data_IF_070287716297
#
_entry.id   IF_070287716297
#
_cell.length_a   1.000
_cell.length_b   1.000
_cell.length_c   1.000
_cell.angle_alpha   90.00
_cell.angle_beta   90.00
_cell.angle_gamma   90.00
#
_symmetry.space_group_name_H-M   'P 1'
#
loop_
_entity.id
_entity.type
_entity.pdbx_description
1 polymer ?
#
# COMPACT_ATOMS: atom_id res chain seq x y z
N UNK A 1 16.27 -26.05 33.27
CA UNK A 1 15.46 -26.31 32.06
C UNK A 1 15.73 -24.98 30.61
N UNK A 2 16.63 -25.03 30.46
CA UNK A 2 16.72 -24.16 28.93
C UNK A 2 15.85 -24.62 27.81
N UNK A 3 14.96 -23.77 27.78
CA UNK A 3 14.15 -23.78 26.13
C UNK A 3 14.76 -23.07 25.37
N UNK A 4 15.64 -23.47 24.55
CA UNK A 4 16.41 -23.09 23.36
C UNK A 4 15.93 -23.10 22.60
N UNK A 5 15.32 -21.97 21.56
CA UNK A 5 14.96 -22.05 20.49
C UNK A 5 15.66 -22.69 19.02
N UNK A 6 15.58 -23.68 18.35
CA UNK A 6 16.97 -23.97 17.21
C UNK A 6 16.74 -22.83 16.53
N UNK A 7 17.70 -22.88 15.84
CA UNK A 7 18.44 -21.83 14.86
C UNK A 7 17.77 -21.73 14.02
N UNK A 8 16.79 -23.23 13.47
CA UNK A 8 16.74 -23.11 12.18
C UNK A 8 14.96 -21.89 12.59
N UNK A 9 14.38 -22.46 14.49
CA UNK A 9 13.11 -21.77 13.87
C UNK A 9 13.53 -20.36 14.48
N UNK A 10 14.71 -19.70 14.89
CA UNK A 10 14.79 -18.81 14.74
C UNK A 10 15.03 -17.87 13.83
N UNK A 11 16.07 -18.08 12.94
CA UNK A 11 15.98 -17.59 11.34
C UNK A 11 14.32 -17.35 10.65
N UNK A 12 13.42 -18.38 10.42
CA UNK A 12 12.37 -18.66 10.40
C UNK A 12 10.96 -17.14 11.00
N UNK A 13 11.54 -17.23 11.94
CA UNK A 13 11.19 -15.99 12.91
C UNK A 13 11.27 -14.60 12.67
N UNK A 14 12.59 -14.82 12.45
CA UNK A 14 13.18 -13.64 11.83
C UNK A 14 12.82 -12.97 9.96
N UNK A 15 12.34 -14.49 9.46
CA UNK A 15 11.85 -14.18 7.73
C UNK A 15 10.64 -14.08 7.75
N UNK A 16 10.05 -14.13 8.67
CA UNK A 16 8.51 -14.24 9.25
C UNK A 16 8.44 -12.65 9.50
N UNK A 17 9.24 -11.97 10.12
CA UNK A 17 9.09 -10.48 10.90
C UNK A 17 9.25 -9.73 10.06
N UNK A 18 10.33 -10.34 8.97
CA UNK A 18 10.83 -9.52 8.06
C UNK A 18 9.49 -9.12 6.79
N UNK A 19 8.46 -9.98 6.19
CA UNK A 19 7.85 -10.48 5.24
C UNK A 19 6.63 -9.64 5.99
N UNK A 20 6.35 -9.87 7.33
CA UNK A 20 5.26 -9.15 7.93
C UNK A 20 5.58 -7.68 7.64
N UNK A 21 6.72 -6.77 7.79
CA UNK A 21 6.98 -5.37 7.52
C UNK A 21 7.08 -5.06 6.30
N UNK A 22 6.99 -5.73 5.52
CA UNK A 22 7.16 -5.92 3.57
C UNK A 22 6.19 -5.99 3.53
N UNK A 23 5.06 -6.84 3.95
CA UNK A 23 3.49 -7.17 3.90
C UNK A 23 3.18 -5.82 4.30
N UNK A 24 3.11 -5.03 5.39
CA UNK A 24 2.47 -3.81 5.58
C UNK A 24 3.15 -2.66 4.72
N UNK A 25 3.93 -2.54 4.57
CA UNK A 25 4.55 -1.49 3.60
C UNK A 25 3.99 -1.25 2.17
N UNK A 26 3.62 -2.48 2.20
CA UNK A 26 3.08 -2.70 0.55
C UNK A 26 1.65 -2.53 0.63
N UNK A 27 1.00 -2.75 1.93
CA UNK A 27 -0.45 -2.30 2.10
C UNK A 27 -0.47 -0.68 2.22
N UNK A 28 0.22 0.07 2.91
CA UNK A 28 0.62 1.47 2.50
C UNK A 28 0.65 1.90 1.58
N UNK A 29 1.75 1.21 0.89
CA UNK A 29 1.61 2.21 -0.65
C UNK A 29 0.69 2.04 -1.50
N UNK A 30 -0.50 0.67 -1.27
CA UNK A 30 -1.36 0.33 -1.78
C UNK A 30 -2.33 1.36 -1.70
N UNK A 31 -2.85 1.80 -0.50
CA UNK A 31 -3.76 2.53 0.04
C UNK A 31 -3.27 3.93 -0.32
N UNK A 32 -1.89 4.56 -0.42
CA UNK A 32 -1.48 5.84 -1.13
C UNK A 32 -2.00 5.96 -2.42
N UNK A 33 -1.37 4.91 -3.33
CA UNK A 33 -1.75 4.91 -4.84
C UNK A 33 -3.31 4.75 -5.06
N UNK A 34 -4.36 4.21 -4.45
CA UNK A 34 -5.55 4.44 -4.50
C UNK A 34 -6.54 5.81 -4.17
N UNK A 35 -5.58 5.92 -3.21
CA UNK A 35 -6.20 7.57 -3.01
C UNK A 35 -5.96 8.67 -3.87
N UNK A 36 -4.58 8.12 -4.62
CA UNK A 36 -3.85 9.21 -5.65
C UNK A 36 -4.91 9.25 -6.85
N UNK A 37 -5.23 7.89 -7.04
CA UNK A 37 -5.87 7.02 -8.39
C UNK A 37 -7.37 8.53 -8.21
N UNK A 38 -7.79 8.12 -7.11
CA UNK A 38 -9.22 8.79 -6.89
C UNK A 38 -9.28 10.38 -7.30
N UNK A 39 -8.11 10.79 -6.33
CA UNK A 39 -7.72 12.43 -6.75
C UNK A 39 -8.02 12.30 -8.22
N UNK A 40 -7.03 11.83 -8.83
CA UNK A 40 -7.11 11.94 -10.10
C UNK A 40 -8.72 11.95 -11.48
N UNK A 41 -9.06 10.90 -10.65
CA UNK A 41 -10.40 10.91 -10.98
C UNK A 41 -11.45 11.65 -10.81
N UNK A 42 -11.26 12.38 -9.60
CA UNK A 42 -11.84 13.59 -9.12
C UNK A 42 -11.50 14.74 -10.50
N UNK A 43 -10.21 15.35 -10.08
CA UNK A 43 -9.76 16.08 -11.27
C UNK A 43 -10.07 16.46 -12.38
N UNK A 44 -10.14 14.72 -13.20
CA UNK A 44 -10.43 14.77 -14.55
C UNK A 44 -12.28 14.68 -14.72
N UNK A 45 -12.44 14.79 -13.73
CA UNK A 45 -14.45 14.64 -14.21
C UNK A 45 -14.77 16.38 -13.71
N UNK A 46 -13.45 17.20 -13.13
CA UNK A 46 -14.52 18.45 -12.87
C UNK A 46 -13.40 19.42 -14.20
N UNK A 47 -12.62 18.72 -14.91
CA UNK A 47 -12.07 19.10 -15.89
C UNK A 47 -12.80 19.07 -17.24
N UNK A 48 -13.30 17.45 -17.14
CA UNK A 48 -14.59 17.54 -18.33
C UNK A 48 -15.68 18.19 -18.29
N UNK A 49 -16.05 18.63 -16.86
CA UNK A 49 -16.94 19.35 -16.40
C UNK A 49 -17.18 20.57 -17.28
N UNK A 50 -15.73 21.18 -17.09
CA UNK A 50 -15.31 22.44 -17.35
C UNK A 50 -15.21 22.89 -18.62
N UNK A 51 -14.76 22.18 -19.53
CA UNK A 51 -14.72 21.74 -20.79
C UNK A 51 -15.89 21.61 -21.17
N UNK A 52 -17.05 21.03 -21.20
CA UNK A 52 -18.61 21.28 -21.32
C UNK A 52 -19.35 22.14 -21.03
N UNK A 53 -18.80 22.98 -20.04
CA UNK A 53 -19.30 24.81 -20.11
C UNK A 53 -18.33 25.32 -21.11
N UNK A 54 -17.05 25.31 -21.34
CA UNK A 54 -16.51 26.04 -22.44
C UNK A 54 -17.38 26.14 -24.19
N UNK A 55 -17.53 24.69 -24.31
CA UNK A 55 -18.22 24.58 -25.61
C UNK A 55 -19.56 25.89 -25.67
N UNK A 56 -20.21 25.89 -24.56
CA UNK A 56 -21.43 26.88 -24.99
C UNK A 56 -20.48 28.50 -25.46
#
# INVERSE_FOLDING_TARGET
MSTQIPPQVQNQIAQLQQVQQQAQSLAIQKSQMETLQKESELALEELEKLLDVAEI
#
